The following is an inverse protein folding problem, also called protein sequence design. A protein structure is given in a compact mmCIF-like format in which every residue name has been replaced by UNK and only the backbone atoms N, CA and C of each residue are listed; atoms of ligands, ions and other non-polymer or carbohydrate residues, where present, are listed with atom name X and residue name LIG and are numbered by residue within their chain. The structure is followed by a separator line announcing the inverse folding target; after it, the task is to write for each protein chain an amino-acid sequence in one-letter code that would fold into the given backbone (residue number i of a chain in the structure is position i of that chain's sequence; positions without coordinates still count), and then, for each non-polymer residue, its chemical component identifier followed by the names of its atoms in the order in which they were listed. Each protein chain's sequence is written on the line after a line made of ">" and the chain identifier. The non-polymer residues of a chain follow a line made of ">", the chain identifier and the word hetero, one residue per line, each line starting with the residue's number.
data_IF_332094901719
#
_entry.id   IF_332094901719
#
_cell.length_a   1.000
_cell.length_b   1.000
_cell.length_c   1.000
_cell.angle_alpha   90.00
_cell.angle_beta   90.00
_cell.angle_gamma   90.00
#
_symmetry.space_group_name_H-M   'P 1'
#
loop_
_entity.id
_entity.type
_entity.pdbx_description
1 polymer ?
#
# COMPACT_ATOMS: atom_id res chain seq x y z
N UNK A 1 21.60 -12.04 -9.72
CA UNK A 1 21.31 -11.60 -8.16
C UNK A 1 19.63 -12.35 -7.85
N UNK A 2 19.37 -13.85 -8.59
CA UNK A 2 18.37 -13.96 -8.85
C UNK A 2 18.58 -15.78 -7.86
N UNK A 3 19.71 -16.21 -7.10
CA UNK A 3 19.76 -16.98 -6.19
C UNK A 3 19.43 -16.73 -5.23
N UNK A 4 19.47 -15.74 -4.60
CA UNK A 4 18.92 -15.49 -3.53
C UNK A 4 18.14 -15.01 -2.92
N UNK A 5 17.45 -14.61 -3.80
CA UNK A 5 15.67 -14.37 -3.72
C UNK A 5 15.15 -15.53 -3.58
N UNK A 6 15.68 -16.73 -5.03
CA UNK A 6 15.42 -18.54 -4.41
C UNK A 6 15.47 -18.98 -3.02
N UNK A 7 16.30 -18.61 -2.36
CA UNK A 7 16.81 -18.93 -0.99
C UNK A 7 15.79 -18.41 0.09
N UNK A 8 15.61 -16.76 -0.25
CA UNK A 8 14.58 -16.17 0.54
C UNK A 8 13.29 -16.84 0.79
N UNK A 9 13.16 -16.46 -0.68
CA UNK A 9 11.40 -17.20 -0.90
C UNK A 9 11.28 -19.20 -0.14
N UNK A 10 12.32 -19.99 -0.60
CA UNK A 10 12.30 -21.25 0.35
C UNK A 10 12.09 -21.28 1.57
N UNK A 11 13.05 -20.23 2.04
CA UNK A 11 12.83 -19.93 3.93
C UNK A 11 12.03 -19.80 4.12
N UNK A 12 10.91 -18.63 3.68
CA UNK A 12 10.02 -17.99 3.71
C UNK A 12 8.40 -19.20 3.55
N UNK A 13 8.97 -20.35 2.80
CA UNK A 13 8.03 -21.48 2.63
C UNK A 13 8.56 -22.24 3.70
N UNK A 14 9.68 -22.60 4.08
CA UNK A 14 9.95 -23.21 5.30
C UNK A 14 9.73 -22.63 7.03
N UNK A 15 9.57 -21.90 6.73
CA UNK A 15 8.55 -21.03 8.16
C UNK A 15 7.26 -21.53 8.41
N UNK A 16 7.72 -22.87 8.39
CA UNK A 16 6.57 -23.78 9.18
C UNK A 16 5.54 -23.26 9.92
N UNK A 17 4.74 -22.82 9.92
CA UNK A 17 3.57 -21.92 10.85
C UNK A 17 3.11 -23.43 11.11
N UNK A 18 2.59 -23.39 12.42
CA UNK A 18 2.43 -24.46 13.33
C UNK A 18 0.62 -25.09 13.02
N UNK A 19 0.49 -24.19 11.84
CA UNK A 19 -0.85 -24.75 11.06
C UNK A 19 -1.17 -25.58 9.85
N UNK A 20 -1.74 -26.17 9.61
CA UNK A 20 -2.01 -26.72 8.78
C UNK A 20 -2.02 -26.24 6.94
N UNK A 21 -1.17 -26.62 6.06
CA UNK A 21 -1.54 -25.48 5.24
C UNK A 21 -2.43 -25.25 4.05
N UNK A 22 -4.25 -25.93 4.78
CA UNK A 22 -4.83 -25.18 4.25
C UNK A 22 -5.84 -23.94 5.17
N UNK A 23 -4.99 -24.46 6.54
CA UNK A 23 -5.68 -23.22 7.33
C UNK A 23 -4.29 -21.85 7.08
N UNK A 24 -3.57 -22.51 6.49
CA UNK A 24 -2.99 -21.19 6.23
C UNK A 24 -3.00 -20.46 5.19
N UNK A 25 -3.47 -20.85 4.21
CA UNK A 25 -4.29 -20.27 2.89
C UNK A 25 -4.98 -19.49 3.23
N UNK A 26 -5.95 -20.56 4.25
CA UNK A 26 -7.50 -19.33 4.49
C UNK A 26 -7.00 -18.25 5.28
N UNK A 27 -5.77 -18.18 6.05
CA UNK A 27 -5.23 -17.26 6.81
C UNK A 27 -4.95 -15.95 5.60
N UNK A 28 -4.36 -15.97 5.51
CA UNK A 28 -3.42 -15.77 3.99
C UNK A 28 -4.35 -15.43 2.55
N UNK A 29 -5.35 -15.82 2.55
CA UNK A 29 -6.47 -15.02 2.07
C UNK A 29 -6.91 -14.14 2.49
N UNK A 30 -7.68 -14.00 3.97
CA UNK A 30 -8.03 -13.49 4.81
C UNK A 30 -7.38 -11.96 5.14
N UNK A 31 -6.14 -12.37 4.92
CA UNK A 31 -5.23 -11.56 5.23
C UNK A 31 -4.88 -10.07 3.76
N UNK A 32 -4.60 -10.96 3.09
CA UNK A 32 -4.27 -10.06 1.52
C UNK A 32 -5.59 -9.24 1.31
N UNK A 33 -7.12 -9.89 1.33
CA UNK A 33 -8.16 -9.51 1.53
C UNK A 33 -8.95 -8.18 2.46
N UNK A 34 -7.87 -8.00 4.02
CA UNK A 34 -7.94 -7.26 4.70
C UNK A 34 -7.00 -6.35 4.17
N UNK A 35 -5.57 -6.77 4.15
CA UNK A 35 -4.60 -5.90 3.77
C UNK A 35 -5.44 -4.41 2.32
N UNK A 36 -5.63 -5.17 1.52
CA UNK A 36 -6.48 -4.55 0.17
C UNK A 36 -7.37 -3.69 0.53
N UNK A 37 -8.30 -3.88 1.60
CA UNK A 37 -9.60 -3.55 1.89
C UNK A 37 -8.84 -1.73 2.88
N UNK A 38 -8.04 -2.13 3.74
CA UNK A 38 -7.45 -1.43 4.31
C UNK A 38 -6.76 -0.60 3.37
N UNK A 39 -5.65 -0.83 2.57
CA UNK A 39 -5.18 0.32 1.53
C UNK A 39 -6.11 0.79 0.47
N UNK A 40 -7.28 0.24 0.15
CA UNK A 40 -8.74 0.98 -0.38
C UNK A 40 -9.09 2.22 0.61
N UNK A 41 -9.14 1.84 1.90
CA UNK A 41 -9.95 2.91 2.84
C UNK A 41 -8.80 4.20 3.33
N UNK A 42 -7.67 3.76 3.14
CA UNK A 42 -6.13 4.78 3.58
C UNK A 42 -6.56 5.93 2.05
N UNK A 43 -6.22 4.88 1.16
CA UNK A 43 -6.59 5.77 -0.40
C UNK A 43 -7.61 6.68 -0.33
N UNK A 44 -8.85 6.40 -0.06
CA UNK A 44 -10.05 7.27 -0.21
C UNK A 44 -10.20 8.34 1.24
N UNK A 45 -9.40 8.26 1.83
CA UNK A 45 -9.03 9.18 3.37
C UNK A 45 -8.35 10.33 2.59
N UNK A 46 -7.03 9.57 2.11
CA UNK A 46 -6.06 10.26 1.56
C UNK A 46 -6.96 11.55 0.40
N UNK A 47 -7.37 10.61 -0.28
CA UNK A 47 -8.19 12.03 -1.75
C UNK A 47 -8.98 12.88 -1.22
N UNK A 48 -9.68 12.12 0.02
CA UNK A 48 -10.37 13.06 0.20
C UNK A 48 -9.89 14.53 1.29
N UNK A 49 -8.92 13.71 1.60
CA UNK A 49 -8.05 15.58 2.55
C UNK A 49 -7.17 16.08 1.70
N UNK A 50 -7.02 15.55 0.39
CA UNK A 50 -6.46 16.18 -0.48
C UNK A 50 -7.69 17.06 -1.35
N UNK A 51 -8.71 16.88 -1.35
CA UNK A 51 -10.36 17.53 -1.85
C UNK A 51 -10.03 18.96 -1.06
N UNK A 52 -9.77 18.99 0.08
CA UNK A 52 -10.24 19.77 1.18
C UNK A 52 -9.33 20.74 1.52
N UNK A 53 -8.07 20.75 0.97
CA UNK A 53 -6.97 21.42 0.96
C UNK A 53 -6.75 22.73 0.64
N UNK A 54 -7.80 23.38 -0.07
CA UNK A 54 -8.45 24.78 -0.40
C UNK A 54 -8.87 25.65 1.47
N UNK A 55 -9.80 24.46 2.33
CA UNK A 55 -10.11 24.87 3.29
C UNK A 55 -9.36 25.37 4.65
N UNK A 56 -7.70 24.90 4.34
CA UNK A 56 -6.53 25.12 5.23
C UNK A 56 -6.02 26.90 4.88
N UNK A 57 -6.74 27.51 6.04
CA UNK A 57 -6.07 29.22 5.72
C UNK A 57 -4.96 29.27 5.30
N UNK A 58 -4.53 30.11 4.49
CA UNK A 58 -2.90 30.65 3.54
C UNK A 58 -2.99 29.22 2.50
N UNK A 59 -3.57 28.28 2.38
CA UNK A 59 -3.93 27.54 1.26
C UNK A 59 -5.07 27.49 0.02
N UNK A 60 -4.40 29.15 -0.93
CA UNK A 60 -5.35 28.85 -2.13
C UNK A 60 -5.24 27.57 -3.45
N UNK A 61 -6.22 28.27 -4.28
CA UNK A 61 -5.88 26.75 -4.95
C UNK A 61 -5.04 26.40 -5.81
N UNK A 62 -4.31 27.71 -6.30
CA UNK A 62 -2.52 27.16 -7.16
C UNK A 62 -2.13 26.30 -6.47
N UNK A 63 -1.74 26.76 -5.03
CA UNK A 63 -1.02 26.04 -3.66
C UNK A 63 -1.34 24.67 -3.93
N UNK A 64 -2.86 24.40 -3.66
CA UNK A 64 -3.51 22.86 -3.21
C UNK A 64 -3.09 22.17 -4.71
N UNK A 65 -3.67 22.64 -5.99
CA UNK A 65 -3.34 21.91 -6.83
C UNK A 65 -1.58 21.31 -7.11
N UNK A 66 -0.76 22.37 -6.53
CA UNK A 66 0.62 22.06 -6.70
C UNK A 66 1.10 20.75 -5.52
N UNK A 67 0.11 20.61 -4.58
CA UNK A 67 0.12 19.71 -3.35
C UNK A 67 -0.46 18.57 -4.04
N UNK A 68 -1.46 18.37 -4.27
CA UNK A 68 -2.27 17.18 -4.99
C UNK A 68 -1.37 16.42 -6.10
N UNK A 69 -0.63 17.40 -7.28
CA UNK A 69 0.37 17.00 -8.33
C UNK A 69 1.35 16.11 -7.71
N UNK A 70 1.98 17.04 -6.70
CA UNK A 70 3.30 16.64 -6.22
C UNK A 70 3.18 14.83 -5.15
N UNK A 71 1.82 15.24 -4.62
CA UNK A 71 1.38 13.86 -4.33
C UNK A 71 1.11 12.44 -4.96
N UNK A 72 0.42 13.23 -5.86
CA UNK A 72 0.24 11.87 -7.16
C UNK A 72 1.27 11.67 -7.95
N UNK A 73 2.30 12.40 -8.38
CA UNK A 73 3.83 11.88 -8.71
C UNK A 73 4.71 11.31 -7.70
N UNK A 74 4.57 11.62 -6.68
CA UNK A 74 5.03 10.74 -5.39
C UNK A 74 4.88 9.29 -5.69
N UNK A 75 3.23 8.92 -5.24
CA UNK A 75 2.77 8.22 -5.02
C UNK A 75 2.97 6.55 -6.63
N UNK A 76 2.83 7.67 -7.92
CA UNK A 76 3.38 6.68 -8.76
C UNK A 76 4.76 6.50 -8.85
N UNK A 77 5.71 7.09 -8.27
CA UNK A 77 7.54 6.41 -8.31
C UNK A 77 7.31 5.48 -7.23
N UNK A 78 6.36 5.51 -6.65
CA UNK A 78 6.61 4.43 -5.27
C UNK A 78 5.81 2.71 -5.89
N UNK A 79 5.04 2.78 -7.07
CA UNK A 79 4.32 2.22 -7.62
C UNK A 79 5.70 1.40 -8.51
N UNK A 80 6.44 2.41 -9.34
CA UNK A 80 7.12 2.20 -10.34
C UNK A 80 8.76 1.23 -9.81
N UNK A 81 8.65 1.39 -8.57
CA UNK A 81 9.98 0.50 -8.21
C UNK A 81 9.67 -0.21 -7.06
N UNK A 82 8.61 -0.69 -6.80
CA UNK A 82 8.20 -1.88 -6.55
C UNK A 82 8.05 -3.32 -7.13
#
# INVERSE_FOLDING_TARGET
>A
MGKSLRKIKREREKASSPFHPEVMKAWNRGFEAGAKRQNELDTQLMLEWLGKLEEIPGIGPKMAWRIREHYLEFMKGKREKN
#
